data_IF_025370753542
#
_entry.id   IF_025370753542
#
_cell.length_a   1.000
_cell.length_b   1.000
_cell.length_c   1.000
_cell.angle_alpha   90.00
_cell.angle_beta   90.00
_cell.angle_gamma   90.00
#
_symmetry.space_group_name_H-M   'P 1'
#
loop_
_entity.id
_entity.type
_entity.pdbx_description
1 polymer ?
#
# COMPACT_ATOMS: atom_id res chain seq x y z
N UNK A 1 27.86 -10.18 -7.97
CA UNK A 1 28.40 -10.78 -8.86
C UNK A 1 29.83 -10.30 -9.01
N UNK A 2 30.76 -11.71 -8.50
CA UNK A 2 31.90 -10.91 -8.53
C UNK A 2 32.89 -10.46 -9.90
N UNK A 3 33.62 -10.00 -9.89
CA UNK A 3 34.38 -9.72 -11.16
C UNK A 3 35.25 -10.80 -11.88
N UNK A 4 35.58 -11.35 -10.77
CA UNK A 4 36.62 -12.73 -11.20
C UNK A 4 35.79 -13.67 -11.98
N UNK A 5 34.57 -14.37 -11.57
CA UNK A 5 34.14 -15.18 -11.70
C UNK A 5 33.07 -14.80 -13.21
N UNK A 6 32.68 -13.52 -13.28
CA UNK A 6 32.65 -13.11 -14.51
C UNK A 6 33.23 -13.03 -15.85
N UNK A 7 34.70 -12.59 -15.66
CA UNK A 7 35.72 -12.86 -16.11
C UNK A 7 36.35 -14.60 -16.60
N UNK A 8 35.99 -15.47 -15.67
CA UNK A 8 36.04 -16.65 -16.00
C UNK A 8 35.34 -17.19 -16.77
N UNK A 9 33.55 -16.76 -16.78
CA UNK A 9 32.95 -16.83 -17.72
C UNK A 9 33.12 -16.63 -19.10
N UNK A 10 33.62 -15.20 -18.93
CA UNK A 10 33.59 -14.87 -20.19
C UNK A 10 34.50 -15.80 -21.01
N UNK A 11 35.99 -15.86 -20.61
CA UNK A 11 36.66 -17.24 -20.90
C UNK A 11 36.07 -18.38 -21.23
N UNK A 12 35.69 -18.68 -20.44
CA UNK A 12 34.71 -20.13 -20.97
C UNK A 12 34.07 -20.24 -22.12
N UNK A 13 33.20 -18.88 -22.30
CA UNK A 13 32.60 -18.98 -23.27
C UNK A 13 33.22 -18.36 -24.33
N UNK A 14 34.34 -17.45 -24.33
CA UNK A 14 35.31 -17.28 -25.75
C UNK A 14 36.05 -18.36 -26.00
N UNK A 15 35.27 -18.76 -27.14
CA UNK A 15 36.14 -19.70 -28.23
C UNK A 15 37.93 -18.96 -28.51
N UNK A 16 38.68 -19.45 -29.00
CA UNK A 16 39.64 -18.77 -29.10
C UNK A 16 40.29 -17.66 -29.76
N UNK A 17 39.41 -17.15 -30.36
CA UNK A 17 39.54 -16.07 -31.34
C UNK A 17 38.84 -14.40 -30.61
N UNK A 18 38.47 -14.54 -29.45
CA UNK A 18 38.48 -12.96 -29.00
C UNK A 18 39.50 -12.58 -28.29
N UNK A 19 40.07 -11.26 -28.89
CA UNK A 19 41.16 -10.69 -28.32
C UNK A 19 41.05 -10.25 -26.80
N UNK A 20 42.18 -10.44 -26.12
CA UNK A 20 42.10 -9.90 -24.20
C UNK A 20 41.94 -8.23 -24.28
N UNK A 21 41.57 -7.48 -25.44
CA UNK A 21 41.26 -6.28 -25.72
C UNK A 21 39.53 -5.92 -25.63
N UNK A 22 39.41 -6.67 -26.71
CA UNK A 22 37.74 -6.87 -26.91
C UNK A 22 36.71 -7.62 -25.60
N UNK A 23 37.45 -8.40 -25.00
CA UNK A 23 37.19 -8.89 -23.66
C UNK A 23 37.32 -8.25 -22.92
N UNK A 24 38.03 -7.36 -22.69
CA UNK A 24 38.15 -6.32 -21.57
C UNK A 24 37.04 -5.29 -21.76
N UNK A 25 36.98 -4.80 -22.45
CA UNK A 25 35.63 -4.08 -23.31
C UNK A 25 34.36 -4.40 -22.36
N UNK A 26 34.34 -5.36 -22.92
CA UNK A 26 32.81 -6.55 -22.25
C UNK A 26 33.01 -6.40 -21.91
N UNK A 27 33.83 -6.84 -20.66
CA UNK A 27 33.60 -7.01 -18.94
C UNK A 27 33.74 -5.56 -18.44
N UNK A 28 34.24 -4.51 -18.57
CA UNK A 28 34.06 -2.97 -17.98
C UNK A 28 32.88 -2.47 -18.39
N UNK A 29 31.90 -3.24 -19.20
CA UNK A 29 30.74 -2.46 -19.94
C UNK A 29 29.60 -3.24 -18.76
N UNK A 30 29.88 -4.53 -18.65
CA UNK A 30 28.73 -5.43 -17.33
C UNK A 30 29.21 -5.01 -15.98
N UNK A 31 30.36 -4.15 -15.84
CA UNK A 31 30.38 -3.84 -14.13
C UNK A 31 29.78 -2.46 -13.36
N UNK A 32 29.37 -2.47 -12.55
CA UNK A 32 28.93 -1.35 -12.11
C UNK A 32 30.68 -0.19 -12.11
N UNK A 33 29.80 1.28 -11.85
CA UNK A 33 30.90 2.46 -12.41
C UNK A 33 32.14 2.15 -10.88
N UNK A 34 31.68 2.12 -10.17
CA UNK A 34 32.81 1.85 -8.75
C UNK A 34 34.02 0.97 -9.16
N UNK A 35 33.61 0.10 -9.89
CA UNK A 35 34.88 -0.66 -10.17
C UNK A 35 35.55 -0.63 -11.96
N UNK A 36 34.46 -0.29 -12.45
CA UNK A 36 35.03 0.43 -13.88
C UNK A 36 36.42 1.22 -13.58
N UNK A 37 36.47 1.97 -13.04
CA UNK A 37 37.53 3.17 -12.71
C UNK A 37 38.84 2.46 -12.87
N UNK A 38 38.98 1.53 -12.00
CA UNK A 38 40.02 0.80 -11.58
C UNK A 38 40.68 -0.04 -13.12
N UNK A 39 39.57 -0.50 -13.44
CA UNK A 39 39.78 -1.43 -14.66
C UNK A 39 40.15 -0.58 -16.09
N UNK A 40 39.82 0.92 -16.12
CA UNK A 40 40.01 1.63 -17.48
C UNK A 40 41.66 2.21 -16.95
N UNK A 41 42.23 1.99 -16.20
CA UNK A 41 43.24 3.08 -15.31
C UNK A 41 44.40 2.22 -15.14
N UNK A 42 44.40 0.44 -14.84
CA UNK A 42 45.21 -0.34 -14.93
C UNK A 42 45.66 -0.81 -16.22
N UNK A 43 46.96 -1.00 -15.99
CA UNK A 43 47.47 -1.31 -17.61
C UNK A 43 47.95 -3.24 -17.19
N UNK A 44 47.84 -3.69 -16.18
CA UNK A 44 47.79 -4.98 -15.60
C UNK A 44 47.10 -5.84 -16.62
N UNK A 45 47.70 -7.36 -15.90
CA UNK A 45 46.85 -8.00 -17.12
C UNK A 45 45.65 -8.31 -16.22
N UNK A 46 44.44 -8.68 -17.01
CA UNK A 46 43.40 -8.81 -16.74
C UNK A 46 43.04 -10.05 -15.51
N UNK A 47 43.39 -10.63 -15.12
CA UNK A 47 43.31 -11.82 -14.16
C UNK A 47 43.59 -10.92 -12.90
N UNK A 48 44.75 -10.20 -13.03
CA UNK A 48 44.77 -9.21 -11.27
C UNK A 48 44.24 -8.38 -11.34
N UNK A 49 43.79 -7.56 -12.35
CA UNK A 49 42.87 -6.61 -12.89
C UNK A 49 41.46 -7.06 -11.95
N UNK A 50 41.18 -8.40 -12.11
CA UNK A 50 39.93 -9.02 -11.78
C UNK A 50 39.60 -9.72 -10.45
N UNK A 51 41.21 -9.59 -9.79
CA UNK A 51 41.58 -9.69 -8.06
C UNK A 51 41.09 -8.47 -7.09
N UNK A 52 41.82 -7.42 -8.27
CA UNK A 52 41.39 -6.49 -7.29
C UNK A 52 40.21 -5.43 -7.58
N UNK A 53 39.76 -5.96 -8.73
CA UNK A 53 38.36 -5.39 -8.29
C UNK A 53 36.88 -6.49 -7.54
N UNK A 54 37.88 -7.65 -7.54
CA UNK A 54 36.66 -8.06 -6.14
C UNK A 54 36.95 -8.09 -5.09
N UNK A 55 38.09 -6.83 -4.64
CA UNK A 55 38.12 -6.76 -3.38
C UNK A 55 37.49 -5.55 -2.96
N UNK A 56 37.70 -4.65 -4.25
CA UNK A 56 36.63 -3.56 -4.26
C UNK A 56 35.23 -3.42 -4.16
N UNK A 57 34.95 -5.13 -4.93
CA UNK A 57 33.51 -4.97 -4.66
C UNK A 57 32.86 -5.37 -3.55
N UNK A 58 34.15 -6.25 -2.12
CA UNK A 58 33.87 -6.83 -0.74
C UNK A 58 33.89 -5.54 0.01
N UNK A 59 34.68 -4.65 -0.34
CA UNK A 59 35.04 -3.71 0.49
C UNK A 59 34.24 -2.02 0.39
N UNK A 60 33.46 -2.25 -0.89
CA UNK A 60 32.37 -1.28 -1.28
C UNK A 60 31.08 -1.79 -0.45
N UNK A 61 30.83 -0.65 0.61
CA UNK A 61 29.61 -0.60 1.42
C UNK A 61 28.95 -1.07 0.74
N UNK A 62 28.06 -2.04 1.14
CA UNK A 62 26.42 -2.92 0.71
C UNK A 62 25.73 -1.66 0.76
N UNK A 63 25.93 -0.96 -0.37
CA UNK A 63 24.81 -0.15 -0.77
C UNK A 63 23.80 -0.78 -1.53
N UNK A 64 22.67 -1.09 -0.46
CA UNK A 64 21.60 -1.79 -0.84
C UNK A 64 20.99 -0.59 -1.61
N UNK A 65 20.46 -0.51 -3.01
CA UNK A 65 20.39 0.63 -3.51
C UNK A 65 19.51 1.44 -3.30
N UNK A 66 20.08 2.33 -2.87
CA UNK A 66 19.29 3.31 -2.04
C UNK A 66 18.73 4.14 -2.84
N UNK A 67 19.05 4.20 -4.46
CA UNK A 67 18.33 4.91 -5.56
C UNK A 67 16.73 4.30 -5.08
N UNK A 68 16.80 3.01 -4.87
CA UNK A 68 15.12 2.26 -5.15
C UNK A 68 14.52 3.04 -3.86
N UNK A 69 15.00 3.34 -2.92
CA UNK A 69 14.42 3.33 -1.31
C UNK A 69 13.88 4.82 -1.64
N UNK A 70 14.79 5.74 -2.04
CA UNK A 70 14.49 7.37 -2.63
C UNK A 70 13.32 7.45 -3.41
N UNK A 71 12.98 6.44 -4.39
CA UNK A 71 11.94 6.52 -5.12
C UNK A 71 10.33 6.37 -3.87
N UNK A 72 10.63 5.42 -3.22
CA UNK A 72 9.62 5.09 -2.31
C UNK A 72 9.48 5.60 -1.06
N UNK A 73 11.33 7.09 -0.68
CA UNK A 73 10.38 7.49 0.40
C UNK A 73 9.42 8.56 0.34
N UNK A 74 9.32 8.90 -0.73
CA UNK A 74 7.86 9.82 -1.35
C UNK A 74 6.69 9.35 -0.50
N UNK A 75 6.36 8.23 -1.21
CA UNK A 75 5.47 7.45 -1.01
C UNK A 75 5.12 7.19 0.61
N UNK A 76 6.23 6.99 1.18
CA UNK A 76 6.30 6.82 2.63
C UNK A 76 5.80 7.60 3.27
N UNK A 77 6.26 8.91 2.99
CA UNK A 77 5.94 9.66 3.51
C UNK A 77 4.59 10.27 3.58
N UNK A 78 3.90 10.61 2.31
CA UNK A 78 2.83 10.95 1.57
C UNK A 78 1.80 9.89 2.43
N UNK A 79 2.25 8.17 2.75
CA UNK A 79 1.21 7.51 3.23
C UNK A 79 1.19 7.70 4.82
N UNK A 80 2.50 8.01 5.92
CA UNK A 80 2.50 8.68 6.93
C UNK A 80 1.49 9.83 7.24
N UNK A 81 1.97 10.76 6.20
CA UNK A 81 0.80 12.00 6.30
C UNK A 81 -0.61 11.62 6.16
N UNK A 82 -1.13 10.83 5.56
CA UNK A 82 -2.41 10.28 5.14
C UNK A 82 -2.98 9.74 6.23
N UNK A 83 -2.40 8.72 7.00
CA UNK A 83 -2.33 8.00 8.55
C UNK A 83 -2.67 8.90 9.65
N UNK A 84 -2.07 9.93 9.71
CA UNK A 84 -2.30 10.67 10.70
C UNK A 84 -3.38 11.95 10.41
N UNK A 85 -3.77 12.00 9.43
CA UNK A 85 -4.90 12.83 8.61
C UNK A 85 -6.26 11.62 9.34
N UNK A 86 -6.22 10.46 8.95
CA UNK A 86 -7.32 9.48 9.20
C UNK A 86 -7.15 9.12 10.74
N UNK A 87 -6.45 9.45 11.37
CA UNK A 87 -6.57 9.19 13.20
C UNK A 87 -7.22 10.44 13.60
N UNK A 88 -6.49 11.74 12.77
CA UNK A 88 -7.20 13.15 13.68
C UNK A 88 -8.69 13.09 13.33
N UNK A 89 -9.25 12.40 11.95
CA UNK A 89 -10.62 12.85 11.83
C UNK A 89 -11.45 11.56 12.41
N UNK A 90 -10.47 10.35 12.74
CA UNK A 90 -11.27 8.91 13.71
C UNK A 90 -11.63 9.78 15.40
N UNK A 91 -10.36 10.31 15.63
CA UNK A 91 -10.54 11.33 17.02
C UNK A 91 -11.70 12.03 17.01
N UNK A 92 -11.75 13.12 16.09
CA UNK A 92 -12.80 14.35 15.99
C UNK A 92 -14.51 13.33 15.99
N UNK A 93 -14.13 12.42 15.40
CA UNK A 93 -15.26 11.52 14.92
C UNK A 93 -15.81 11.11 16.19
N UNK A 94 -14.65 10.36 17.15
CA UNK A 94 -15.05 9.86 17.94
C UNK A 94 -15.13 10.51 19.35
N UNK A 95 -15.19 11.57 19.91
CA UNK A 95 -15.74 12.94 20.02
C UNK A 95 -17.08 13.62 19.41
N UNK A 96 -17.33 13.98 18.31
CA UNK A 96 -18.83 14.23 17.81
C UNK A 96 -19.71 13.13 18.64
N UNK A 97 -19.57 11.93 18.47
CA UNK A 97 -20.12 10.68 18.58
C UNK A 97 -20.46 10.81 20.38
N UNK A 98 -19.77 11.22 20.99
CA UNK A 98 -20.03 11.11 22.62
C UNK A 98 -20.84 12.66 23.23
N UNK A 99 -20.87 13.16 22.27
CA UNK A 99 -21.60 14.85 22.10
C UNK A 99 -23.05 14.56 21.77
N UNK A 100 -23.44 13.62 20.59
CA UNK A 100 -24.52 13.07 20.70
C UNK A 100 -25.30 12.24 21.64
N UNK A 101 -25.23 12.56 23.03
CA UNK A 101 -26.20 12.24 24.10
C UNK A 101 -27.60 11.97 23.07
N UNK A 102 -28.15 11.37 22.84
CA UNK A 102 -29.64 11.03 22.39
C UNK A 102 -30.70 12.10 23.67
N UNK A 103 -30.79 13.26 23.37
CA UNK A 103 -31.93 14.09 23.81
C UNK A 103 -32.33 13.96 25.13
N UNK A 104 -32.66 13.94 25.86
CA UNK A 104 -33.60 13.23 27.26
C UNK A 104 -34.66 13.87 26.91
N UNK A 105 -35.53 12.76 26.09
CA UNK A 105 -37.13 13.65 25.39
C UNK A 105 -37.86 13.75 26.80
N UNK A 106 -37.60 15.45 27.16
CA UNK A 106 -38.52 15.78 27.82
C UNK A 106 -39.93 15.34 27.66
N UNK A 107 -40.33 14.58 28.44
CA UNK A 107 -41.93 14.34 28.90
C UNK A 107 -42.82 15.28 28.98
N UNK A 108 -42.58 16.63 28.09
CA UNK A 108 -43.87 17.43 27.95
C UNK A 108 -44.81 16.76 27.57
N UNK A 109 -45.81 16.19 29.24
CA UNK A 109 -47.15 16.08 28.88
C UNK A 109 -47.86 16.79 28.42
N UNK A 110 -47.79 16.86 26.98
CA UNK A 110 -48.81 17.78 25.87
C UNK A 110 -49.89 16.68 26.06
N UNK A 111 -50.73 17.12 27.15
CA UNK A 111 -52.41 16.46 27.27
C UNK A 111 -52.69 16.68 25.73
N UNK A 112 -53.11 15.96 24.88
CA UNK A 112 -54.00 16.14 23.48
C UNK A 112 -54.92 14.73 23.88
N UNK A 113 -56.39 15.24 23.74
CA UNK A 113 -57.63 14.96 23.99
C UNK A 113 -57.31 13.72 22.99
N UNK A 114 -57.57 12.43 23.18
CA UNK A 114 -58.25 11.57 22.85
C UNK A 114 -59.38 11.64 21.14
N UNK A 115 -58.32 11.46 20.08
CA UNK A 115 -59.18 11.05 18.80
C UNK A 115 -58.32 10.78 17.99
N UNK A 116 -58.90 9.21 17.44
CA UNK A 116 -58.41 8.89 16.37
C UNK A 116 -56.77 8.17 16.04
N UNK A 117 -56.35 6.78 16.36
CA UNK A 117 -56.32 5.95 15.78
C UNK A 117 -55.85 4.42 16.60
N UNK A 118 -56.72 4.33 17.27
CA UNK A 118 -56.36 2.99 18.20
C UNK A 118 -54.83 1.97 17.65
N UNK A 119 -53.70 1.96 18.05
CA UNK A 119 -52.86 1.26 17.69
C UNK A 119 -53.40 -0.13 18.26
N UNK A 120 -53.09 -1.47 17.74
CA UNK A 120 -53.58 -2.80 18.43
C UNK A 120 -52.19 -3.49 18.64
N UNK A 121 -51.69 -3.15 19.75
CA UNK A 121 -50.70 -4.18 20.44
C UNK A 121 -50.62 -5.63 20.09
N UNK A 122 -51.69 -6.44 19.90
CA UNK A 122 -52.08 -7.49 19.32
C UNK A 122 -52.10 -8.03 17.86
N UNK A 123 -51.69 -6.90 17.49
CA UNK A 123 -51.79 -6.32 15.65
C UNK A 123 -50.49 -7.32 14.72
N UNK A 124 -50.55 -7.79 14.01
CA UNK A 124 -49.12 -8.08 12.97
C UNK A 124 -48.13 -6.99 12.70
N UNK A 125 -48.57 -5.68 13.37
CA UNK A 125 -47.60 -4.50 13.15
C UNK A 125 -47.30 -3.96 14.12
N UNK A 126 -45.94 -3.06 14.09
CA UNK A 126 -45.46 -2.47 15.54
C UNK A 126 -46.22 -0.86 15.54
N UNK A 127 -46.02 -0.03 16.78
CA UNK A 127 -46.75 1.13 16.63
C UNK A 127 -46.29 1.95 15.38
N UNK A 128 -45.08 2.04 14.95
CA UNK A 128 -44.57 2.83 14.16
C UNK A 128 -44.41 2.41 12.86
N UNK A 129 -45.11 1.14 12.41
CA UNK A 129 -45.85 0.55 11.47
C UNK A 129 -47.02 1.01 11.32
N UNK A 130 -47.37 0.36 11.69
CA UNK A 130 -48.66 1.40 11.78
C UNK A 130 -49.10 2.88 12.04
N UNK A 131 -48.41 3.65 12.27
CA UNK A 131 -48.66 4.80 12.12
C UNK A 131 -48.24 5.73 11.18
N UNK A 132 -47.12 4.85 10.14
CA UNK A 132 -46.42 5.60 8.86
C UNK A 132 -46.59 4.69 7.65
N UNK A 133 -47.36 3.54 7.44
CA UNK A 133 -47.74 2.71 7.10
C UNK A 133 -48.99 3.24 6.26
N UNK A 134 -50.11 3.62 7.40
CA UNK A 134 -51.41 3.99 6.72
C UNK A 134 -51.41 4.78 5.70
N UNK A 135 -50.43 5.12 4.82
CA UNK A 135 -50.42 6.33 4.06
C UNK A 135 -49.94 5.83 2.35
N UNK A 136 -49.64 4.79 2.52
CA UNK A 136 -49.18 4.09 1.58
C UNK A 136 -50.01 2.54 1.69
N UNK A 137 -51.18 2.45 0.38
CA UNK A 137 -51.36 1.38 0.08
C UNK A 137 -52.56 0.73 0.57
N UNK A 138 -53.62 1.49 0.27
CA UNK A 138 -54.63 0.08 -0.13
C UNK A 138 -54.64 -0.19 -1.42
N UNK A 139 -53.66 -1.51 -1.47
CA UNK A 139 -53.81 -2.40 -2.59
C UNK A 139 -53.23 -3.57 -1.24
N UNK A 140 -53.65 -5.02 -2.09
CA UNK A 140 -53.46 -6.62 -1.58
C UNK A 140 -54.27 -6.49 -0.26
N UNK A 141 -55.65 -6.00 -0.51
CA UNK A 141 -56.74 -7.46 -0.39
C UNK A 141 -56.64 -8.33 -1.53
N UNK A 142 -57.10 -9.52 -1.25
CA UNK A 142 -56.86 -10.74 -1.84
C UNK A 142 -55.49 -11.20 -1.52
N UNK A 143 -55.28 -12.32 -0.64
CA UNK A 143 -55.44 -13.54 -0.60
C UNK A 143 -54.85 -14.55 0.57
N UNK A 144 -55.73 -15.48 1.00
CA UNK A 144 -56.14 -16.30 0.46
C UNK A 144 -57.19 -16.78 1.72
N UNK A 145 -58.21 -17.22 1.17
CA UNK A 145 -59.36 -18.83 1.85
C UNK A 145 -59.09 -19.57 1.32
N UNK A 146 -58.25 -20.63 2.74
CA UNK A 146 -59.09 -21.89 3.22
C UNK A 146 -58.65 -22.29 4.66
#
# INVERSE_FOLDING_TARGET
MMPSQLLRKMHALACTDVSEKALRTLWVDKMPDSVKGIVIVSEEHLDKIAVMADKIVEMAPRTIDVTAVQKNSVGVVQLMAKIATLEGQIASLKLQQKFRSPSPHQHQKRGRSSSRRRYNPQGRFCYNHFRFTLDVGERYITLEER
#
